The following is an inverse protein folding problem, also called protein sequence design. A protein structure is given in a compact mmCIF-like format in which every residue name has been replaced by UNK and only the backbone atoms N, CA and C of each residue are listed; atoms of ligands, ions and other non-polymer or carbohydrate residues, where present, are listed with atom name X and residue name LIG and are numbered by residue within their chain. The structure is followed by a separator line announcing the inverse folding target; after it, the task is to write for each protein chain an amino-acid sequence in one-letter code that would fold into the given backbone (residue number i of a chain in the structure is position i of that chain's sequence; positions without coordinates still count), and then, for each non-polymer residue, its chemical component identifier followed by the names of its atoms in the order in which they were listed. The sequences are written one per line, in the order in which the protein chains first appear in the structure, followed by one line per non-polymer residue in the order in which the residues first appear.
data_IF_286855352630
#
_entry.id   IF_286855352630
#
_cell.length_a   1.000
_cell.length_b   1.000
_cell.length_c   1.000
_cell.angle_alpha   90.00
_cell.angle_beta   90.00
_cell.angle_gamma   90.00
#
_symmetry.space_group_name_H-M   'P 1'
#
loop_
_entity.id
_entity.type
_entity.pdbx_description
1 polymer ?
#
# COMPACT_ATOMS: atom_id res chain seq x y z
N UNK A 1 27.73 0.68 -54.10
CA UNK A 1 26.89 0.14 -55.32
C UNK A 1 25.84 -0.94 -54.62
N UNK A 2 24.56 -0.51 -55.41
CA UNK A 2 23.37 -1.19 -55.34
C UNK A 2 21.99 -0.55 -53.94
N UNK A 3 21.68 0.30 -54.41
CA UNK A 3 20.30 1.06 -53.84
C UNK A 3 19.61 -0.12 -54.00
N UNK A 4 18.39 -0.01 -53.31
CA UNK A 4 17.37 -0.52 -53.20
C UNK A 4 15.99 0.23 -52.80
N UNK A 5 15.20 0.56 -54.02
CA UNK A 5 14.00 1.35 -53.73
C UNK A 5 12.86 1.03 -52.91
N UNK A 6 11.91 1.36 -52.27
CA UNK A 6 10.81 0.98 -51.26
C UNK A 6 9.76 1.46 -52.71
N UNK A 7 8.96 0.99 -52.68
CA UNK A 7 7.86 0.95 -53.72
C UNK A 7 6.82 1.21 -53.06
N UNK A 8 5.80 1.99 -52.84
CA UNK A 8 4.94 2.44 -52.80
C UNK A 8 3.33 2.38 -53.60
N UNK A 9 2.58 1.16 -52.62
CA UNK A 9 1.22 1.14 -53.61
C UNK A 9 0.45 1.50 -53.04
N UNK A 10 -0.46 2.58 -53.70
CA UNK A 10 -1.31 3.44 -53.30
C UNK A 10 -2.83 2.44 -53.83
N UNK A 11 -3.80 2.26 -52.60
CA UNK A 11 -4.88 1.59 -53.37
C UNK A 11 -5.85 2.65 -52.95
N UNK A 12 -6.46 2.92 -54.29
CA UNK A 12 -7.32 4.19 -54.15
C UNK A 12 -9.05 3.49 -54.80
N UNK A 13 -9.84 3.51 -53.52
CA UNK A 13 -11.31 2.78 -53.30
C UNK A 13 -12.28 3.51 -54.01
N UNK A 14 -12.79 3.61 -54.99
CA UNK A 14 -13.71 3.61 -55.80
C UNK A 14 -15.04 3.53 -54.67
N UNK A 15 -15.83 4.72 -54.25
CA UNK A 15 -16.77 4.35 -53.34
C UNK A 15 -18.38 4.89 -54.08
N UNK A 16 -18.93 3.87 -54.62
CA UNK A 16 -20.37 3.63 -55.66
C UNK A 16 -21.33 4.08 -54.79
N UNK A 17 -22.54 5.47 -54.46
CA UNK A 17 -23.16 5.29 -53.53
C UNK A 17 -24.36 4.85 -54.23
N UNK A 18 -24.98 3.54 -53.57
CA UNK A 18 -26.58 2.91 -53.64
C UNK A 18 -27.40 3.44 -52.49
N UNK A 19 -28.21 4.34 -52.99
CA UNK A 19 -29.03 4.35 -51.91
C UNK A 19 -29.87 3.01 -51.21
N UNK A 20 -30.46 2.99 -50.36
CA UNK A 20 -31.40 2.47 -49.80
C UNK A 20 -32.04 3.18 -48.39
N UNK A 21 -33.50 3.19 -48.59
CA UNK A 21 -34.46 3.80 -47.34
C UNK A 21 -33.88 2.83 -45.93
N UNK A 22 -33.89 4.07 -45.37
CA UNK A 22 -33.60 3.31 -44.00
C UNK A 22 -34.42 2.49 -43.30
N UNK A 23 -34.92 2.12 -42.48
CA UNK A 23 -35.80 0.84 -42.05
C UNK A 23 -36.50 1.84 -40.48
N UNK A 24 -37.97 1.51 -40.46
CA UNK A 24 -38.23 1.97 -38.93
C UNK A 24 -37.38 1.20 -37.95
N UNK A 25 -37.40 1.99 -36.92
CA UNK A 25 -37.15 1.33 -35.40
C UNK A 25 -37.97 0.20 -35.06
N UNK A 26 -37.92 -0.82 -34.65
CA UNK A 26 -38.71 -1.69 -33.92
C UNK A 26 -38.59 -1.23 -32.92
N UNK A 27 -39.85 -1.61 -31.76
CA UNK A 27 -39.81 -1.07 -30.59
C UNK A 27 -39.01 -2.31 -29.50
N UNK A 28 -37.57 -1.31 -29.27
CA UNK A 28 -37.17 -1.83 -28.06
C UNK A 28 -38.14 -2.49 -27.18
N UNK A 29 -37.68 -3.74 -26.52
CA UNK A 29 -38.40 -4.54 -25.26
C UNK A 29 -37.66 -3.60 -24.16
N UNK A 30 -38.31 -2.99 -23.14
CA UNK A 30 -38.13 -2.70 -22.07
C UNK A 30 -37.14 -3.41 -20.96
N UNK A 31 -35.84 -3.13 -20.99
CA UNK A 31 -34.84 -4.05 -20.36
C UNK A 31 -35.56 -4.06 -18.99
N UNK A 32 -35.63 -4.96 -18.12
CA UNK A 32 -36.33 -5.59 -16.61
C UNK A 32 -35.12 -4.94 -16.28
N UNK A 33 -35.29 -4.41 -14.68
CA UNK A 33 -33.93 -3.67 -14.13
C UNK A 33 -33.22 -4.92 -13.84
N UNK A 34 -31.92 -4.26 -13.59
CA UNK A 34 -30.81 -5.92 -13.28
C UNK A 34 -31.15 -6.34 -11.96
N UNK A 35 -31.29 -7.54 -11.74
CA UNK A 35 -31.28 -8.49 -10.58
C UNK A 35 -30.04 -7.78 -9.88
N UNK A 36 -30.51 -6.92 -8.53
CA UNK A 36 -29.86 -6.84 -7.35
C UNK A 36 -28.84 -7.90 -7.17
N UNK A 37 -27.62 -7.81 -7.58
CA UNK A 37 -26.37 -8.55 -7.32
C UNK A 37 -26.12 -9.15 -6.25
N UNK A 38 -27.27 -10.95 -6.48
CA UNK A 38 -26.45 -11.11 -4.54
C UNK A 38 -25.27 -11.48 -4.15
N UNK A 39 -25.40 -10.64 -3.40
CA UNK A 39 -24.02 -10.73 -2.33
C UNK A 39 -23.29 -11.81 -2.89
N UNK A 40 -21.68 -12.37 -2.62
CA UNK A 40 -21.19 -13.51 -2.74
C UNK A 40 -21.81 -14.56 -1.37
N UNK A 41 -21.66 -15.44 -1.66
CA UNK A 41 -22.19 -16.69 -0.46
C UNK A 41 -20.96 -16.30 0.82
N UNK A 42 -21.42 -16.36 2.12
CA UNK A 42 -20.76 -15.91 2.95
C UNK A 42 -19.76 -17.28 3.26
N UNK A 43 -18.54 -16.68 3.48
CA UNK A 43 -17.61 -18.21 3.33
C UNK A 43 -17.87 -18.84 4.89
N UNK A 44 -17.82 -20.04 5.08
CA UNK A 44 -18.32 -20.83 6.15
C UNK A 44 -16.90 -20.84 6.95
N UNK A 45 -16.62 -19.93 7.69
CA UNK A 45 -15.18 -19.72 8.42
C UNK A 45 -15.36 -20.32 9.94
N UNK A 46 -14.54 -21.08 10.34
CA UNK A 46 -14.26 -21.89 10.92
C UNK A 46 -14.45 -20.87 12.28
N UNK A 47 -14.86 -21.62 13.58
CA UNK A 47 -15.16 -20.94 14.83
C UNK A 47 -14.23 -20.93 15.69
N UNK A 48 -13.15 -19.55 15.14
CA UNK A 48 -12.14 -19.30 16.42
C UNK A 48 -12.63 -18.14 17.72
N UNK A 49 -13.70 -18.02 17.40
CA UNK A 49 -14.41 -16.95 18.50
C UNK A 49 -14.32 -17.42 20.54
N UNK A 50 -13.61 -18.45 20.31
CA UNK A 50 -13.96 -18.59 21.97
C UNK A 50 -12.36 -18.90 22.37
N UNK A 51 -11.48 -18.39 21.56
CA UNK A 51 -10.06 -18.54 22.07
C UNK A 51 -9.50 -16.63 21.93
N UNK A 52 -10.58 -16.12 21.84
CA UNK A 52 -9.88 -14.80 21.10
C UNK A 52 -9.61 -13.86 22.77
N UNK A 53 -8.28 -13.09 23.44
CA UNK A 53 -8.37 -12.69 24.34
C UNK A 53 -9.68 -11.55 24.31
N UNK A 54 -9.79 -10.55 25.06
CA UNK A 54 -10.94 -9.79 25.13
C UNK A 54 -10.69 -8.39 24.52
N UNK A 55 -11.64 -7.94 23.61
CA UNK A 55 -11.38 -6.75 22.67
C UNK A 55 -10.49 -5.60 23.70
N UNK A 56 -10.21 -4.69 22.29
CA UNK A 56 -9.41 -3.70 23.09
C UNK A 56 -9.96 -2.80 23.90
N UNK A 57 -9.83 -1.78 24.75
CA UNK A 57 -10.17 -1.46 25.99
C UNK A 57 -11.11 0.06 25.38
N UNK A 58 -10.94 0.11 23.99
CA UNK A 58 -11.73 1.29 23.83
C UNK A 58 -13.78 0.77 23.58
N UNK A 59 -14.53 2.06 24.03
CA UNK A 59 -16.04 1.55 23.61
C UNK A 59 -16.78 1.34 22.57
N UNK A 60 -17.50 0.96 22.21
CA UNK A 60 -18.10 0.62 21.29
C UNK A 60 -18.93 2.47 20.20
N UNK A 61 -18.70 2.33 19.11
CA UNK A 61 -19.45 3.13 18.95
C UNK A 61 -18.87 4.87 19.19
N UNK A 62 -17.36 5.01 19.94
CA UNK A 62 -16.93 5.91 20.26
C UNK A 62 -16.31 7.26 19.03
N UNK A 63 -15.97 6.60 18.28
CA UNK A 63 -15.61 7.35 16.77
C UNK A 63 -16.69 7.59 15.74
N UNK A 64 -16.46 8.52 15.16
CA UNK A 64 -16.78 9.30 13.81
C UNK A 64 -16.57 8.44 12.57
N UNK A 65 -17.12 8.27 12.07
CA UNK A 65 -16.78 7.97 10.16
C UNK A 65 -15.61 9.03 9.97
N UNK A 66 -14.72 8.93 9.00
CA UNK A 66 -13.71 9.55 8.57
C UNK A 66 -13.72 9.50 7.20
N UNK A 67 -13.94 10.38 5.99
CA UNK A 67 -14.43 10.40 4.75
C UNK A 67 -12.36 9.58 4.33
N UNK A 68 -12.41 8.97 3.08
CA UNK A 68 -11.50 8.49 2.73
C UNK A 68 -10.35 9.48 2.31
N UNK A 69 -10.75 10.80 1.62
CA UNK A 69 -9.86 11.66 1.16
C UNK A 69 -9.20 12.59 2.58
N UNK A 70 -10.32 12.74 3.43
CA UNK A 70 -10.02 13.58 4.34
C UNK A 70 -8.54 12.84 5.12
N UNK A 71 -9.12 11.11 5.23
CA UNK A 71 -7.96 10.18 6.09
C UNK A 71 -6.70 9.84 5.31
N UNK A 72 -7.05 10.09 3.93
CA UNK A 72 -5.28 9.99 3.00
C UNK A 72 -4.56 11.31 3.59
N UNK A 73 -4.85 12.68 3.48
CA UNK A 73 -4.12 14.10 4.08
C UNK A 73 -4.02 13.78 5.68
N UNK A 74 -4.52 13.59 6.20
CA UNK A 74 -4.62 13.07 7.94
C UNK A 74 -3.39 12.02 7.73
N UNK A 75 -2.97 11.16 6.80
CA UNK A 75 -1.56 10.26 6.89
C UNK A 75 -0.57 10.81 7.16
N UNK A 76 -0.39 12.45 6.38
CA UNK A 76 1.01 12.95 6.63
C UNK A 76 1.85 12.67 5.59
N UNK A 77 2.93 12.83 6.66
CA UNK A 77 4.09 12.11 6.26
C UNK A 77 4.35 11.07 7.24
N UNK A 78 4.68 9.87 6.82
CA UNK A 78 4.87 8.30 7.52
C UNK A 78 6.21 8.12 7.18
N UNK A 79 6.31 7.07 8.39
CA UNK A 79 7.84 6.07 8.60
C UNK A 79 7.15 4.78 8.62
N UNK A 80 8.31 3.87 7.68
CA UNK A 80 7.32 2.29 7.98
C UNK A 80 8.36 2.40 9.36
N UNK A 81 7.53 0.81 10.40
CA UNK A 81 8.43 0.56 11.30
C UNK A 81 8.84 -1.21 10.72
N UNK A 82 9.28 -1.01 9.67
CA UNK A 82 10.19 -2.41 8.54
C UNK A 82 10.88 -3.19 9.32
N UNK A 83 11.45 -4.68 9.07
CA UNK A 83 12.30 -5.11 9.71
C UNK A 83 12.14 -5.73 10.90
N UNK A 84 10.61 -5.23 11.75
CA UNK A 84 10.85 -5.42 13.41
C UNK A 84 9.50 -6.81 13.20
N UNK A 85 8.50 -6.46 12.80
CA UNK A 85 7.19 -7.41 13.28
C UNK A 85 6.84 -8.35 11.83
N UNK A 86 7.77 -7.41 10.57
CA UNK A 86 7.42 -8.66 9.56
C UNK A 86 8.62 -9.75 9.64
N UNK A 87 9.35 -9.44 10.58
CA UNK A 87 10.11 -10.79 10.53
C UNK A 87 9.63 -12.06 11.14
N UNK A 88 9.69 -13.69 10.20
CA UNK A 88 9.22 -14.67 11.30
C UNK A 88 9.24 -14.55 12.57
N UNK A 89 9.76 -14.23 13.36
CA UNK A 89 9.60 -13.37 14.81
C UNK A 89 10.44 -12.03 15.12
N UNK A 90 9.67 -11.17 15.83
CA UNK A 90 10.54 -10.32 15.99
C UNK A 90 11.86 -10.18 16.56
N UNK A 91 13.05 -9.09 16.43
CA UNK A 91 14.24 -9.08 16.67
C UNK A 91 14.85 -10.11 15.88
N UNK A 92 14.42 -11.11 14.66
CA UNK A 92 15.04 -11.80 14.30
C UNK A 92 16.09 -11.76 12.76
N UNK A 93 15.38 -10.20 12.58
CA UNK A 93 16.12 -9.52 11.43
C UNK A 93 17.18 -8.00 12.33
N UNK A 94 17.24 -8.12 13.45
CA UNK A 94 17.97 -7.19 14.12
C UNK A 94 17.49 -6.08 14.63
N UNK A 95 16.04 -5.72 14.62
CA UNK A 95 15.52 -4.59 15.32
C UNK A 95 14.28 -5.14 16.01
N UNK A 96 13.40 -4.24 17.04
CA UNK A 96 12.73 -5.02 18.00
C UNK A 96 11.64 -3.33 17.91
N UNK A 97 10.45 -3.31 17.87
CA UNK A 97 9.84 -1.99 17.80
C UNK A 97 9.94 -1.74 19.66
N UNK A 98 10.56 -0.45 19.88
CA UNK A 98 10.43 -0.11 21.49
C UNK A 98 9.63 0.73 21.39
N UNK A 99 9.39 1.49 23.03
CA UNK A 99 8.68 2.58 23.37
C UNK A 99 8.93 3.84 22.77
N UNK A 100 10.51 4.11 23.26
CA UNK A 100 11.19 5.26 23.00
C UNK A 100 10.82 5.50 21.50
N UNK A 101 10.46 4.97 19.97
CA UNK A 101 10.09 4.93 18.60
C UNK A 101 8.94 6.20 18.86
N UNK A 102 8.18 6.10 19.46
CA UNK A 102 7.02 6.50 19.06
C UNK A 102 6.81 8.08 19.10
N UNK A 103 7.08 8.32 20.48
CA UNK A 103 7.71 9.97 20.49
C UNK A 103 8.88 10.50 19.70
N UNK A 104 10.00 9.96 19.52
CA UNK A 104 11.09 9.93 18.74
C UNK A 104 10.94 10.88 17.22
N UNK A 105 9.64 9.59 16.94
CA UNK A 105 9.07 9.60 15.44
C UNK A 105 8.05 11.42 15.41
N UNK A 106 7.13 11.24 16.71
CA UNK A 106 6.43 12.15 16.35
C UNK A 106 7.14 13.89 16.50
N UNK A 107 7.80 13.39 17.66
CA UNK A 107 8.70 14.90 18.13
C UNK A 107 9.83 14.86 16.46
N UNK A 108 10.11 14.29 15.30
CA UNK A 108 10.83 14.47 14.42
C UNK A 108 10.06 15.33 13.32
N UNK A 109 8.32 14.83 13.12
CA UNK A 109 7.66 15.38 12.68
C UNK A 109 6.87 14.75 11.79
N UNK A 110 7.06 13.68 11.94
CA UNK A 110 5.94 12.09 11.15
C UNK A 110 4.48 12.45 12.07
N UNK A 111 3.72 12.03 11.01
CA UNK A 111 2.33 11.99 11.16
C UNK A 111 1.55 10.41 10.93
N UNK A 112 2.34 9.84 10.67
CA UNK A 112 1.80 7.79 10.83
C UNK A 112 3.23 7.25 10.84
N UNK A 113 3.00 6.16 11.42
CA UNK A 113 3.88 4.63 11.23
C UNK A 113 2.89 3.46 10.47
N UNK A 114 3.51 3.15 9.44
CA UNK A 114 3.04 2.19 9.30
C UNK A 114 3.87 1.01 9.75
N UNK A 115 3.30 -0.02 10.10
CA UNK A 115 3.47 -1.36 10.76
C UNK A 115 3.34 -2.54 10.06
N UNK A 116 4.61 -2.93 9.36
CA UNK A 116 4.61 -3.92 8.23
C UNK A 116 4.73 -5.19 9.52
N UNK A 117 3.41 -6.71 9.74
CA UNK A 117 3.14 -7.48 9.99
C UNK A 117 2.91 -8.64 9.84
N UNK A 118 3.87 -10.07 10.19
CA UNK A 118 3.65 -11.16 9.79
C UNK A 118 2.50 -11.90 10.41
N UNK A 119 1.19 -11.71 10.24
CA UNK A 119 0.04 -12.19 11.14
C UNK A 119 0.24 -13.69 11.00
N UNK A 120 0.93 -14.08 9.42
CA UNK A 120 0.73 -15.93 9.38
C UNK A 120 1.72 -16.40 10.05
N UNK A 121 2.91 -16.46 10.13
CA UNK A 121 3.83 -16.33 11.29
C UNK A 121 3.43 -16.88 12.84
N UNK A 122 2.71 -16.00 13.13
CA UNK A 122 1.58 -16.29 14.46
C UNK A 122 0.56 -16.90 14.69
N UNK A 123 0.51 -17.67 13.70
CA UNK A 123 -1.11 -18.15 13.69
C UNK A 123 -1.14 -19.88 13.71
N UNK A 124 -1.93 -20.63 13.86
CA UNK A 124 -1.89 -21.69 13.80
C UNK A 124 -2.20 -22.10 11.77
N UNK A 125 -1.46 -23.14 11.36
CA UNK A 125 -1.43 -24.05 10.03
C UNK A 125 -2.99 -24.63 9.70
N UNK A 126 -3.40 -25.05 10.75
CA UNK A 126 -4.80 -25.94 10.58
C UNK A 126 -6.18 -24.99 10.98
N UNK A 127 -6.96 -25.03 10.91
CA UNK A 127 -8.29 -24.71 11.42
C UNK A 127 -8.50 -24.90 12.87
N UNK A 128 -8.72 -23.75 13.80
CA UNK A 128 -9.12 -22.70 13.52
C UNK A 128 -8.60 -21.58 12.86
N UNK A 129 -7.33 -21.54 12.85
CA UNK A 129 -6.18 -20.52 12.62
C UNK A 129 -5.97 -19.62 13.14
N UNK A 130 -6.17 -19.87 14.66
CA UNK A 130 -5.78 -18.78 15.59
C UNK A 130 -4.64 -18.43 15.71
N UNK A 131 -4.56 -17.09 15.74
CA UNK A 131 -3.66 -15.89 15.94
C UNK A 131 -3.26 -16.36 17.45
N UNK A 132 -1.95 -16.33 17.68
CA UNK A 132 -1.73 -16.43 19.21
C UNK A 132 -1.78 -15.05 20.30
N UNK A 133 -2.37 -15.16 21.72
CA UNK A 133 -2.87 -14.38 21.54
C UNK A 133 -1.68 -13.19 22.45
N UNK A 134 -0.63 -13.81 22.91
CA UNK A 134 0.80 -13.09 23.06
C UNK A 134 1.19 -12.16 21.56
N UNK A 135 0.87 -12.61 20.70
CA UNK A 135 1.06 -11.52 19.69
C UNK A 135 0.19 -10.62 18.95
N UNK A 136 -1.14 -10.90 19.31
CA UNK A 136 -1.86 -9.66 19.20
C UNK A 136 -1.73 -8.73 20.67
N UNK A 137 -1.53 -9.52 21.67
CA UNK A 137 -1.01 -8.43 23.06
C UNK A 137 0.02 -6.96 22.51
N UNK A 138 0.84 -8.15 21.70
CA UNK A 138 2.04 -7.33 21.27
C UNK A 138 1.51 -6.31 20.28
N UNK A 139 0.95 -6.15 19.54
CA UNK A 139 0.16 -5.60 18.42
C UNK A 139 -0.61 -4.48 19.40
N UNK A 140 -1.57 -5.15 19.87
CA UNK A 140 -2.06 -3.76 21.03
C UNK A 140 -1.07 -2.85 21.22
N UNK A 141 -0.16 -3.51 22.22
CA UNK A 141 0.89 -2.27 22.51
C UNK A 141 1.44 -1.62 21.38
N UNK A 142 2.12 -2.03 20.32
CA UNK A 142 2.63 -0.95 19.49
C UNK A 142 1.23 0.00 19.00
N UNK A 143 0.08 -0.72 18.84
CA UNK A 143 -1.03 0.81 18.52
C UNK A 143 -1.33 1.19 19.92
N UNK A 144 -1.52 1.06 20.60
CA UNK A 144 -1.71 2.09 22.16
C UNK A 144 -0.30 2.99 22.29
N UNK A 145 0.85 2.86 21.63
CA UNK A 145 2.12 3.70 21.91
C UNK A 145 1.94 4.70 20.75
N UNK A 146 1.56 3.86 19.79
CA UNK A 146 1.58 5.00 18.15
C UNK A 146 0.41 5.99 18.80
N UNK A 147 -1.09 5.56 19.16
CA UNK A 147 -2.10 6.56 19.42
C UNK A 147 -2.00 7.38 20.30
N UNK A 148 -1.05 7.27 21.81
CA UNK A 148 -0.84 7.99 22.84
C UNK A 148 0.21 9.17 22.24
N UNK A 149 1.15 8.70 21.29
CA UNK A 149 1.71 9.99 20.54
C UNK A 149 1.35 10.71 19.57
N UNK A 150 -0.02 10.69 19.52
CA UNK A 150 -0.99 11.11 18.14
C UNK A 150 -0.09 11.13 16.87
N UNK A 151 -0.08 9.59 16.29
CA UNK A 151 0.40 8.93 15.56
C UNK A 151 -1.09 8.35 14.67
N UNK A 152 -0.92 8.47 13.27
CA UNK A 152 -2.04 7.33 12.79
C UNK A 152 -0.87 6.30 12.46
N UNK A 153 -1.88 5.02 12.43
CA UNK A 153 -1.24 3.26 12.39
C UNK A 153 -1.60 2.88 11.01
N UNK A 154 -1.05 2.66 10.24
CA UNK A 154 -1.62 1.71 9.55
C UNK A 154 -0.88 0.13 9.91
N UNK A 155 -1.77 -0.82 10.25
CA UNK A 155 -1.54 -2.40 10.30
C UNK A 155 -1.77 -2.95 9.19
N UNK A 156 -0.44 -3.70 8.56
CA UNK A 156 -1.21 -4.76 7.49
C UNK A 156 -0.71 -6.06 7.68
N UNK A 157 -1.02 -7.16 6.49
CA UNK A 157 -0.08 -8.23 6.77
C UNK A 157 0.70 -8.04 5.57
N UNK A 158 1.74 -8.43 6.18
CA UNK A 158 3.20 -7.42 5.22
C UNK A 158 3.61 -9.01 4.47
N UNK A 159 4.25 -9.90 4.79
CA UNK A 159 4.78 -11.10 4.37
C UNK A 159 3.82 -12.05 4.55
N UNK A 160 3.36 -13.24 3.34
CA UNK A 160 2.71 -14.14 3.44
C UNK A 160 2.72 -15.18 2.60
N UNK A 161 3.89 -15.51 2.41
CA UNK A 161 4.68 -16.42 1.06
C UNK A 161 3.89 -17.57 0.64
N UNK A 162 3.50 -17.46 1.48
CA UNK A 162 2.33 -19.52 1.15
C UNK A 162 0.86 -19.09 0.56
N UNK A 163 0.61 -17.91 0.77
CA UNK A 163 -0.67 -16.92 -0.34
C UNK A 163 -0.28 -17.18 -1.97
N UNK A 164 1.04 -16.46 -1.65
CA UNK A 164 1.75 -16.03 -3.14
C UNK A 164 2.30 -17.05 -3.53
N UNK A 165 2.26 -18.15 -2.92
CA UNK A 165 2.63 -19.76 -3.80
C UNK A 165 1.33 -20.23 -4.27
N UNK A 166 0.53 -20.45 -3.27
CA UNK A 166 -1.02 -21.10 -3.25
C UNK A 166 -2.13 -20.38 -2.56
N UNK A 167 -2.59 -19.18 -3.72
CA UNK A 167 -4.05 -18.72 -3.65
C UNK A 167 -5.35 -19.24 -3.02
N UNK A 168 -5.43 -20.36 -3.50
CA UNK A 168 -6.78 -21.31 -3.73
C UNK A 168 -6.34 -22.17 -1.94
N UNK A 169 -4.95 -22.35 -1.92
CA UNK A 169 -4.94 -23.61 -0.20
C UNK A 169 -4.65 -22.60 0.79
N UNK A 170 -4.23 -21.54 0.70
CA UNK A 170 -4.55 -19.80 1.79
C UNK A 170 -5.59 -19.23 1.44
N UNK A 171 -6.62 -19.06 0.82
CA UNK A 171 -7.41 -18.35 0.81
C UNK A 171 -8.21 -18.29 2.09
N UNK A 172 -8.88 -19.50 2.38
CA UNK A 172 -9.90 -19.39 2.95
C UNK A 172 -8.83 -19.22 4.67
N UNK A 173 -7.58 -19.40 5.08
CA UNK A 173 -6.86 -18.89 6.30
C UNK A 173 -6.22 -17.40 6.34
N UNK A 174 -6.40 -16.80 4.83
CA UNK A 174 -6.10 -15.28 4.81
C UNK A 174 -7.03 -14.34 5.51
N UNK A 175 -8.52 -14.70 4.71
CA UNK A 175 -9.60 -14.09 5.14
C UNK A 175 -10.16 -14.86 7.05
N UNK A 176 -9.70 -16.13 7.27
CA UNK A 176 -9.77 -15.84 9.09
C UNK A 176 -8.91 -15.73 9.73
N UNK A 177 -7.47 -14.87 9.57
CA UNK A 177 -7.21 -14.09 10.35
C UNK A 177 -7.81 -12.98 9.90
N UNK A 178 -7.80 -12.05 8.91
CA UNK A 178 -8.67 -10.60 8.91
C UNK A 178 -9.79 -10.78 9.67
N UNK A 179 -10.96 -12.44 9.95
CA UNK A 179 -11.58 -11.84 10.86
C UNK A 179 -11.36 -11.79 11.92
N UNK A 180 -10.35 -12.28 12.44
CA UNK A 180 -10.07 -12.08 13.97
C UNK A 180 -9.52 -10.61 13.95
N UNK A 181 -8.71 -10.17 13.05
CA UNK A 181 -7.57 -9.07 13.42
C UNK A 181 -8.68 -7.43 13.20
N UNK A 182 -9.45 -7.83 12.46
CA UNK A 182 -11.07 -6.88 12.37
C UNK A 182 -11.73 -6.72 13.25
N UNK A 183 -12.23 -8.61 13.95
CA UNK A 183 -13.23 -8.34 14.86
C UNK A 183 -12.30 -7.84 16.45
N UNK A 184 -11.30 -7.85 16.78
CA UNK A 184 -9.92 -7.45 17.59
C UNK A 184 -10.23 -6.04 17.52
N UNK A 185 -9.93 -5.20 16.61
CA UNK A 185 -9.88 -3.94 16.09
C UNK A 185 -10.88 -2.90 15.74
N UNK A 186 -12.18 -3.50 15.82
CA UNK A 186 -13.67 -3.36 15.64
C UNK A 186 -13.60 -1.81 16.14
N UNK A 187 -13.07 -1.71 17.53
CA UNK A 187 -13.62 -0.10 18.61
C UNK A 187 -12.40 0.37 18.04
N UNK A 188 -11.29 0.68 17.68
CA UNK A 188 -10.35 1.06 17.68
C UNK A 188 -10.59 2.83 16.88
N UNK A 189 -9.81 3.99 17.21
CA UNK A 189 -10.52 5.14 16.46
C UNK A 189 -10.13 5.12 14.99
N UNK A 190 -10.48 6.02 14.04
CA UNK A 190 -9.86 6.30 12.50
C UNK A 190 -8.79 6.57 12.54
N UNK A 191 -7.70 6.71 13.55
CA UNK A 191 -6.55 7.31 13.08
C UNK A 191 -5.60 5.21 12.74
N UNK A 192 -6.46 4.31 12.70
CA UNK A 192 -6.22 3.28 13.24
C UNK A 192 -6.11 2.93 11.38
N UNK A 193 -5.69 2.52 10.73
CA UNK A 193 -5.99 2.20 9.11
C UNK A 193 -5.67 0.09 8.90
N UNK A 194 -6.28 -0.39 7.85
CA UNK A 194 -6.24 -1.53 7.80
C UNK A 194 -5.57 -1.79 6.01
N UNK A 195 -4.49 -2.22 5.87
CA UNK A 195 -4.10 -2.53 4.99
C UNK A 195 -3.77 -4.28 4.96
N UNK A 196 -5.17 -4.90 4.02
CA UNK A 196 -5.06 -6.16 3.78
C UNK A 196 -3.99 -7.23 3.18
N UNK A 197 -3.11 -6.89 2.28
CA UNK A 197 -1.86 -7.39 1.76
C UNK A 197 -0.84 -6.11 1.47
N UNK A 198 0.15 -6.33 1.79
CA UNK A 198 1.45 -5.41 1.29
C UNK A 198 1.60 -5.57 -0.20
N UNK A 199 2.02 -6.61 -0.71
CA UNK A 199 2.51 -6.63 -1.78
C UNK A 199 2.29 -7.88 -2.83
N UNK A 200 1.02 -7.55 -3.21
CA UNK A 200 0.11 -9.20 -3.71
C UNK A 200 1.18 -9.14 -5.13
N UNK A 201 1.39 -10.40 -5.15
CA UNK A 201 2.38 -11.18 -6.40
C UNK A 201 2.51 -12.61 -6.44
N UNK A 202 3.30 -12.92 -7.11
CA UNK A 202 2.85 -14.63 -7.46
C UNK A 202 1.95 -15.27 -8.30
N UNK A 203 0.97 -15.89 -6.91
CA UNK A 203 0.07 -16.47 -7.35
C UNK A 203 -1.48 -15.28 -7.54
N UNK A 204 -0.88 -13.74 -7.37
CA UNK A 204 -1.88 -13.09 -6.90
C UNK A 204 -1.08 -12.07 -8.36
N UNK A 205 -1.92 -12.13 -9.82
CA UNK A 205 -2.30 -10.92 -10.54
C UNK A 205 -3.40 -10.27 -9.69
N UNK A 206 -3.78 -9.31 -10.83
CA UNK A 206 -4.66 -7.91 -10.55
C UNK A 206 -5.94 -8.43 -10.47
N UNK A 207 -6.48 -9.54 -11.42
CA UNK A 207 -7.81 -10.15 -11.53
C UNK A 207 -8.08 -10.96 -10.18
N UNK A 208 -7.28 -11.51 -9.76
CA UNK A 208 -7.34 -13.14 -8.55
C UNK A 208 -6.97 -12.10 -7.19
N UNK A 209 -6.17 -11.27 -7.16
CA UNK A 209 -6.03 -10.08 -5.71
C UNK A 209 -7.07 -9.42 -6.11
N UNK A 210 -8.17 -8.63 -6.66
CA UNK A 210 -9.11 -7.95 -6.66
C UNK A 210 -10.07 -8.83 -5.94
N UNK A 211 -10.12 -9.90 -6.58
CA UNK A 211 -11.37 -10.78 -6.36
C UNK A 211 -10.99 -11.15 -5.12
N UNK A 212 -9.93 -11.42 -4.49
CA UNK A 212 -9.59 -11.76 -2.78
C UNK A 212 -9.80 -10.58 -1.84
N UNK A 213 -9.54 -9.30 -2.77
CA UNK A 213 -9.78 -7.87 -1.81
C UNK A 213 -10.77 -8.15 -1.58
N UNK A 214 -12.13 -7.87 -2.16
CA UNK A 214 -13.32 -8.04 -2.24
C UNK A 214 -13.96 -8.86 -1.10
N UNK A 215 -13.51 -10.01 -1.19
CA UNK A 215 -13.51 -11.19 -0.20
C UNK A 215 -12.89 -10.83 1.17
N UNK A 216 -11.99 -10.19 0.99
CA UNK A 216 -11.45 -9.73 2.72
C UNK A 216 -11.81 -8.49 3.37
N UNK A 217 -12.24 -7.31 2.28
CA UNK A 217 -13.04 -6.18 2.56
C UNK A 217 -14.39 -6.47 3.00
N UNK A 218 -15.43 -7.43 2.38
CA UNK A 218 -16.42 -8.32 3.04
C UNK A 218 -16.34 -8.84 4.63
N UNK A 219 -14.85 -9.18 4.52
CA UNK A 219 -14.86 -9.81 6.24
C UNK A 219 -14.57 -8.86 7.06
N UNK A 220 -13.93 -7.83 7.01
CA UNK A 220 -13.71 -6.79 7.18
C UNK A 220 -14.55 -5.75 7.69
N UNK A 221 -15.75 -5.66 7.04
CA UNK A 221 -16.42 -4.66 6.89
C UNK A 221 -17.91 -5.64 7.94
N UNK A 222 -17.81 -6.46 8.18
CA UNK A 222 -19.15 -7.07 9.59
C UNK A 222 -18.87 -6.37 11.08
N UNK A 223 -17.21 -5.77 11.26
CA UNK A 223 -17.32 -5.52 12.65
C UNK A 223 -16.99 -4.18 12.09
N UNK A 224 -16.23 -3.45 11.18
CA UNK A 224 -15.74 -2.42 10.56
C UNK A 224 -16.45 -1.38 9.35
N UNK A 225 -17.32 -1.55 9.88
CA UNK A 225 -18.69 -1.08 8.54
C UNK A 225 -17.48 0.46 7.94
N UNK A 226 -17.19 1.26 8.30
CA UNK A 226 -16.70 2.94 8.36
C UNK A 226 -15.17 2.72 8.36
N UNK A 227 -14.58 1.81 8.52
CA UNK A 227 -12.92 2.13 8.99
C UNK A 227 -12.26 2.38 7.52
N UNK A 228 -11.74 3.03 7.03
CA UNK A 228 -10.67 3.46 6.35
C UNK A 228 -9.88 2.06 6.05
N UNK A 229 -9.80 1.05 4.58
CA UNK A 229 -9.17 0.29 4.12
C UNK A 229 -8.52 0.58 2.98
N UNK A 230 -6.91 0.31 2.93
CA UNK A 230 -5.55 0.61 1.90
C UNK A 230 -5.51 -0.62 0.75
N UNK A 231 -5.99 0.05 -0.29
CA UNK A 231 -6.01 -1.25 -1.58
C UNK A 231 -4.64 -1.09 -1.83
N UNK A 232 -3.87 -1.66 -2.39
CA UNK A 232 -2.46 -1.99 -3.65
C UNK A 232 -3.43 -3.17 -4.50
N UNK A 233 -2.77 -2.28 -5.85
CA UNK A 233 -2.48 -3.32 -7.12
C UNK A 233 -1.34 -3.92 -6.42
N UNK A 234 -1.72 -5.59 -7.77
CA UNK A 234 -0.36 -6.75 -7.62
C UNK A 234 0.97 -5.83 -8.49
N UNK A 235 1.67 -6.68 -8.62
CA UNK A 235 2.54 -6.48 -9.14
C UNK A 235 3.92 -5.45 -8.14
N UNK A 236 3.61 -6.66 -7.54
CA UNK A 236 4.60 -6.00 -5.39
C UNK A 236 4.17 -4.71 -5.39
N UNK A 237 2.74 -4.12 -5.40
CA UNK A 237 2.52 -3.08 -5.02
C UNK A 237 2.99 -1.71 -5.87
N UNK A 238 3.95 -2.17 -6.82
CA UNK A 238 4.14 -1.50 -7.84
C UNK A 238 3.40 -0.36 -8.07
N UNK A 239 3.45 1.02 -8.76
CA UNK A 239 2.88 2.01 -9.48
C UNK A 239 2.04 1.12 -10.63
N UNK A 240 2.76 0.40 -11.36
CA UNK A 240 2.32 -0.26 -13.03
C UNK A 240 1.40 -1.28 -12.04
N UNK A 241 1.58 -1.82 -10.69
CA UNK A 241 0.83 -3.00 -10.50
C UNK A 241 -0.59 -2.29 -9.81
N UNK A 242 -0.56 -1.37 -9.42
CA UNK A 242 -1.50 -0.08 -9.49
C UNK A 242 -2.65 0.89 -10.48
N UNK A 243 -1.92 0.91 -11.85
CA UNK A 243 -2.41 1.42 -12.86
C UNK A 243 -3.23 0.51 -14.01
N UNK A 244 -2.63 -0.57 -13.30
CA UNK A 244 -3.51 -1.87 -13.91
C UNK A 244 -4.88 -2.57 -13.19
N UNK A 245 -4.63 -2.10 -12.11
CA UNK A 245 -6.32 -2.63 -11.34
C UNK A 245 -7.13 -1.38 -11.23
N UNK A 246 -8.11 -2.13 -11.10
CA UNK A 246 -9.70 -1.47 -11.12
C UNK A 246 -10.21 -1.41 -9.85
N UNK A 247 -10.38 -0.26 -9.22
CA UNK A 247 -11.40 0.12 -7.77
C UNK A 247 -12.49 -1.30 -7.85
N UNK A 248 -11.90 -1.66 -6.46
CA UNK A 248 -12.57 -3.86 -6.27
C UNK A 248 -13.96 -3.10 -6.29
N UNK A 249 -14.82 -2.03 -5.94
CA UNK A 249 -16.22 -1.72 -5.47
C UNK A 249 -16.11 -0.63 -5.12
N UNK A 250 -17.61 0.24 -5.19
CA UNK A 250 -18.03 1.37 -4.74
C UNK A 250 -18.14 1.63 -2.97
N UNK A 251 -17.32 1.37 -2.32
CA UNK A 251 -16.70 1.13 -0.57
C UNK A 251 -16.65 3.09 -0.82
N UNK A 252 -16.73 3.89 0.08
CA UNK A 252 -16.72 5.08 -0.23
C UNK A 252 -15.34 5.56 0.99
N UNK A 253 -14.88 4.03 1.85
CA UNK A 253 -14.46 3.86 2.97
C UNK A 253 -12.73 3.32 2.32
N UNK A 254 -12.49 3.54 1.44
CA UNK A 254 -10.84 2.69 0.27
C UNK A 254 -10.20 3.77 0.01
N UNK A 255 -9.06 3.91 0.38
CA UNK A 255 -7.85 4.41 0.36
C UNK A 255 -6.88 3.16 -1.09
N UNK A 256 -6.15 4.25 -2.03
CA UNK A 256 -4.74 3.46 -2.89
C UNK A 256 -3.96 3.26 -2.59
N UNK A 257 -2.78 2.30 -2.04
CA UNK A 257 -1.64 2.81 -2.49
C UNK A 257 -0.97 2.03 -3.09
N UNK A 258 0.47 2.95 -3.45
CA UNK A 258 1.62 2.27 -4.35
C UNK A 258 2.67 2.36 -3.46
N UNK A 259 4.27 1.43 -3.68
CA UNK A 259 5.67 1.54 -3.66
C UNK A 259 6.32 2.40 -4.61
N UNK A 260 7.53 3.06 -4.38
CA UNK A 260 8.10 3.64 -5.55
C UNK A 260 9.20 3.96 -4.63
N UNK A 261 10.21 2.78 -5.81
CA UNK A 261 11.57 2.93 -5.44
C UNK A 261 12.16 2.82 -7.12
N UNK A 262 11.53 3.52 -8.21
CA UNK A 262 12.14 3.62 -9.18
C UNK A 262 13.35 4.88 -9.45
N UNK A 263 14.31 4.61 -10.26
CA UNK A 263 14.58 3.54 -11.04
C UNK A 263 15.68 2.67 -10.01
N UNK A 264 14.66 1.74 -10.22
CA UNK A 264 14.89 0.15 -8.96
C UNK A 264 17.05 -0.56 -8.68
N UNK A 265 17.05 -0.16 -10.18
CA UNK A 265 18.92 -0.59 -9.86
C UNK A 265 19.22 0.64 -9.15
N UNK A 266 18.92 2.32 -8.63
CA UNK A 266 19.44 3.04 -7.93
C UNK A 266 18.84 2.76 -6.19
N UNK A 267 17.37 2.55 -6.54
CA UNK A 267 17.64 2.30 -5.29
C UNK A 267 17.72 0.98 -3.98
N UNK A 268 18.23 -0.23 -4.96
CA UNK A 268 18.28 -1.35 -4.65
C UNK A 268 19.75 -1.89 -4.99
N UNK A 269 20.25 -0.68 -5.37
CA UNK A 269 22.07 -1.75 -5.88
C UNK A 269 22.52 -2.17 -4.74
N UNK A 270 23.33 -3.03 -4.71
CA UNK A 270 24.22 -3.87 -3.45
C UNK A 270 22.87 -4.37 -2.52
N UNK A 271 21.42 -4.69 -2.49
CA UNK A 271 20.74 -5.52 -1.84
C UNK A 271 20.67 -7.23 -1.42
N UNK A 272 21.33 -7.34 -0.95
CA UNK A 272 21.82 -8.52 -0.66
C UNK A 272 19.77 -9.73 -1.14
N UNK A 273 19.27 -9.24 -0.79
CA UNK A 273 17.77 -10.07 -0.91
C UNK A 273 17.64 -9.81 -2.69
N UNK A 274 18.33 -8.92 -3.47
CA UNK A 274 17.79 -8.96 -4.92
C UNK A 274 19.28 -9.39 -5.77
N UNK A 275 18.59 -10.17 -6.80
CA UNK A 275 19.13 -10.85 -7.46
C UNK A 275 20.07 -9.97 -8.69
N UNK A 276 21.42 -10.01 -8.47
CA UNK A 276 22.16 -9.29 -9.66
C UNK A 276 22.21 -7.58 -9.03
N UNK A 277 22.07 -7.31 -8.40
CA UNK A 277 21.67 -5.90 -7.56
C UNK A 277 23.25 -5.54 -7.09
N UNK A 278 23.88 -6.42 -7.30
CA UNK A 278 25.38 -6.03 -6.94
C UNK A 278 26.41 -5.34 -8.21
N UNK A 279 25.55 -5.84 -9.54
CA UNK A 279 25.67 -5.38 -10.84
C UNK A 279 25.79 -3.77 -10.42
N UNK A 280 24.64 -3.55 -9.96
CA UNK A 280 24.16 -1.57 -10.00
C UNK A 280 24.64 -0.92 -9.29
N UNK A 281 25.89 -1.72 -8.31
CA UNK A 281 26.41 -0.63 -7.37
C UNK A 281 26.91 0.31 -7.98
N UNK A 282 27.13 1.60 -7.42
CA UNK A 282 27.46 2.92 -8.56
C UNK A 282 26.58 3.67 -8.82
N UNK A 283 25.52 2.72 -9.31
CA UNK A 283 24.52 3.92 -9.76
C UNK A 283 24.25 5.11 -9.38
N UNK A 284 24.28 6.55 -9.28
CA UNK A 284 23.97 7.65 -9.09
C UNK A 284 22.57 8.44 -9.58
N UNK A 285 21.81 9.10 -8.27
CA UNK A 285 20.80 10.28 -8.74
C UNK A 285 21.17 11.33 -8.46
N UNK A 286 21.30 12.41 -9.67
CA UNK A 286 21.72 13.69 -9.60
C UNK A 286 20.69 14.59 -10.11
N UNK A 287 19.77 13.96 -10.05
CA UNK A 287 18.47 15.33 -10.01
C UNK A 287 18.37 15.92 -11.29
N UNK A 288 18.62 15.24 -12.67
CA UNK A 288 19.09 15.79 -13.92
C UNK A 288 18.03 15.52 -14.40
N UNK A 289 17.21 16.84 -15.47
CA UNK A 289 15.84 16.58 -16.08
C UNK A 289 15.40 15.86 -16.33
N UNK A 290 15.41 14.68 -16.91
CA UNK A 290 15.35 13.58 -17.32
C UNK A 290 14.83 12.80 -16.09
N UNK A 291 16.22 12.63 -15.09
CA UNK A 291 15.37 11.62 -13.36
C UNK A 291 14.41 12.48 -13.17
N UNK A 292 14.14 13.62 -12.89
CA UNK A 292 12.90 14.16 -12.76
C UNK A 292 11.41 14.43 -12.70
N UNK A 293 11.88 14.30 -14.35
CA UNK A 293 10.41 14.18 -15.33
C UNK A 293 9.77 13.24 -15.68
N UNK A 294 10.89 11.76 -14.83
CA UNK A 294 10.18 10.46 -14.91
C UNK A 294 9.57 10.29 -13.44
N UNK A 295 10.11 11.21 -12.40
CA UNK A 295 9.43 11.36 -10.89
C UNK A 295 8.04 11.62 -11.04
N UNK A 296 8.44 12.87 -12.10
CA UNK A 296 6.97 13.99 -12.18
C UNK A 296 5.87 13.31 -12.80
N UNK A 297 6.29 12.61 -14.02
CA UNK A 297 5.41 11.44 -14.83
C UNK A 297 4.86 10.76 -14.02
N UNK A 298 5.45 9.69 -13.33
CA UNK A 298 4.83 8.75 -12.30
C UNK A 298 3.87 9.29 -11.45
N UNK A 299 4.26 10.09 -10.60
CA UNK A 299 3.24 10.95 -10.13
C UNK A 299 2.07 11.21 -10.20
N UNK A 300 2.06 12.09 -11.07
CA UNK A 300 0.89 12.65 -12.62
C UNK A 300 -0.06 11.27 -12.81
N UNK A 301 0.50 10.24 -13.02
CA UNK A 301 -0.21 8.43 -12.94
C UNK A 301 -0.93 8.10 -12.16
N UNK A 302 0.00 8.41 -11.01
CA UNK A 302 -0.81 7.88 -9.48
C UNK A 302 -2.02 9.04 -9.01
N UNK A 303 -1.96 10.32 -9.29
CA UNK A 303 -3.06 11.16 -9.03
C UNK A 303 -4.16 11.05 -10.33
N UNK A 304 -3.73 10.96 -11.50
CA UNK A 304 -4.54 10.41 -12.03
C UNK A 304 -5.64 9.50 -12.22
N UNK A 305 -5.04 8.14 -12.16
CA UNK A 305 -5.84 7.06 -11.41
C UNK A 305 -6.78 6.98 -10.17
N UNK A 306 -5.94 7.73 -9.05
CA UNK A 306 -7.20 7.90 -8.01
C UNK A 306 -8.50 8.81 -8.61
N UNK A 307 -7.97 9.81 -9.29
CA UNK A 307 -9.33 10.53 -10.01
C UNK A 307 -10.38 9.94 -10.82
N UNK A 308 -9.63 9.15 -11.48
CA UNK A 308 -10.34 8.30 -12.43
C UNK A 308 -11.38 7.33 -11.77
N UNK A 309 -10.84 6.72 -10.70
CA UNK A 309 -11.30 5.44 -9.81
C UNK A 309 -12.04 6.50 -8.78
N UNK A 310 -12.26 7.44 -8.51
CA UNK A 310 -12.75 8.34 -7.52
C UNK A 310 -12.03 7.91 -5.89
N UNK A 311 -10.65 7.64 -6.21
CA UNK A 311 -10.09 7.05 -4.57
C UNK A 311 -8.71 8.00 -4.48
N UNK A 312 -8.52 7.90 -3.04
CA UNK A 312 -7.42 9.01 -2.51
C UNK A 312 -6.19 7.88 -2.50
N UNK A 313 -4.89 8.17 -3.32
CA UNK A 313 -3.45 7.22 -3.30
C UNK A 313 -2.85 8.27 -1.91
N UNK A 314 -1.90 7.34 -1.83
CA UNK A 314 -1.63 7.21 -0.68
C UNK A 314 -0.11 6.76 -1.24
N UNK A 315 1.56 7.11 -1.10
CA UNK A 315 2.26 6.00 -1.37
C UNK A 315 3.39 5.53 -0.02
N UNK A 316 2.96 4.51 -0.20
CA UNK A 316 3.17 3.62 1.04
C UNK A 316 4.58 3.11 1.45
N UNK A 317 4.98 3.12 0.27
CA UNK A 317 6.71 3.28 0.26
C UNK A 317 7.43 3.48 -0.37
N UNK A 318 8.46 4.54 0.23
CA UNK A 318 9.72 4.94 -0.75
C UNK A 318 10.83 5.07 -0.23
N UNK A 319 12.05 4.73 -0.63
CA UNK A 319 13.45 5.09 -0.07
C UNK A 319 14.53 4.69 -0.78
N UNK A 320 15.77 4.40 -0.56
CA UNK A 320 16.98 4.34 -1.52
C UNK A 320 17.89 3.61 -0.28
N UNK A 321 18.29 2.21 -1.01
CA UNK A 321 19.24 1.51 -0.21
C UNK A 321 20.51 1.98 0.35
N UNK A 322 21.06 1.87 1.63
CA UNK A 322 22.30 2.76 1.99
C UNK A 322 23.65 2.22 1.24
N UNK A 323 23.53 1.44 0.77
CA UNK A 323 24.71 0.96 -0.72
C UNK A 323 24.54 1.93 -1.15
N UNK A 324 23.80 2.79 -2.08
CA UNK A 324 24.11 4.03 -2.57
C UNK A 324 24.54 5.11 -1.94
N UNK A 325 25.03 5.83 -3.04
CA UNK A 325 25.93 6.98 -2.73
C UNK A 325 24.56 7.99 -1.53
N UNK A 326 25.31 8.80 -0.51
CA UNK A 326 24.85 9.69 0.71
C UNK A 326 23.84 11.03 -0.41
N UNK A 327 24.28 11.20 -1.38
CA UNK A 327 24.39 12.63 -1.98
C UNK A 327 23.37 12.09 -2.62
N UNK A 328 23.07 11.04 -3.60
CA UNK A 328 22.10 10.72 -4.74
C UNK A 328 21.18 9.88 -3.44
N UNK A 329 21.02 9.27 -2.65
CA UNK A 329 19.80 9.15 -1.96
C UNK A 329 18.94 10.56 -1.00
N UNK A 330 20.18 11.14 -0.45
CA UNK A 330 19.24 12.34 -0.19
C UNK A 330 18.43 13.40 -1.36
N UNK A 331 18.94 12.95 -2.81
CA UNK A 331 18.99 14.29 -3.59
C UNK A 331 17.11 13.49 -4.02
N UNK A 332 17.57 12.21 -4.32
CA UNK A 332 16.31 11.08 -4.74
C UNK A 332 15.12 11.51 -3.32
N UNK A 333 15.55 11.14 -2.20
CA UNK A 333 14.52 10.79 -1.39
C UNK A 333 14.19 12.46 -1.24
N UNK A 334 14.73 13.55 -1.28
CA UNK A 334 13.79 15.26 -1.37
C UNK A 334 12.68 14.89 -2.55
N UNK A 335 13.12 14.85 -4.09
CA UNK A 335 13.01 14.96 -4.98
C UNK A 335 11.22 13.93 -5.02
N UNK A 336 11.21 13.28 -4.74
CA UNK A 336 10.66 12.14 -4.70
C UNK A 336 9.07 12.45 -3.46
N UNK A 337 9.64 12.83 -2.66
CA UNK A 337 8.90 13.51 -1.40
C UNK A 337 8.30 14.63 -2.04
N UNK A 338 8.75 15.20 -2.65
CA UNK A 338 8.16 17.05 -2.96
C UNK A 338 7.60 16.72 -3.72
N UNK A 339 7.66 15.96 -4.96
CA UNK A 339 6.81 15.67 -5.92
C UNK A 339 5.58 15.25 -5.62
N UNK A 340 5.44 13.97 -4.54
CA UNK A 340 4.13 13.64 -4.15
C UNK A 340 3.20 14.82 -3.48
N UNK A 341 3.77 15.37 -2.28
CA UNK A 341 3.32 16.53 -1.75
C UNK A 341 2.56 17.47 -2.81
N UNK A 342 3.53 18.13 -3.72
CA UNK A 342 3.35 18.90 -4.55
C UNK A 342 1.62 18.43 -5.49
N UNK A 343 1.61 17.45 -5.54
CA UNK A 343 0.03 16.69 -5.92
C UNK A 343 -0.82 16.35 -5.34
N UNK A 344 -0.56 16.38 -3.80
CA UNK A 344 -1.49 16.27 -2.88
C UNK A 344 -1.41 15.11 -2.15
N UNK A 345 -0.70 13.65 -2.45
CA UNK A 345 -0.39 12.76 -2.11
C UNK A 345 0.42 12.66 -0.94
N UNK A 346 0.40 12.09 0.43
CA UNK A 346 0.76 11.69 1.28
C UNK A 346 1.82 10.14 1.24
N UNK A 347 2.79 10.17 2.47
CA UNK A 347 4.14 9.37 1.97
C UNK A 347 3.76 8.58 3.16
N UNK A 348 4.87 7.46 3.42
CA UNK A 348 5.55 6.64 3.75
C UNK A 348 7.10 6.47 3.61
N UNK A 349 8.08 6.48 4.27
CA UNK A 349 9.39 6.47 3.84
C UNK A 349 9.64 4.81 4.71
N UNK A 350 10.31 3.99 3.81
CA UNK A 350 10.90 3.13 4.03
C UNK A 350 12.57 3.22 4.07
N UNK A 351 12.62 3.53 5.32
CA UNK A 351 12.31 3.04 6.44
C UNK A 351 12.81 3.11 7.97
N UNK A 352 12.27 3.18 8.94
CA UNK A 352 12.64 4.07 10.28
C UNK A 352 14.75 3.51 10.81
N UNK A 353 14.65 2.07 10.49
CA UNK A 353 16.13 1.87 11.32
C UNK A 353 16.85 0.72 10.67
N UNK A 354 16.55 0.29 9.46
CA UNK A 354 17.42 -0.97 8.65
C UNK A 354 18.23 -0.61 7.57
N UNK A 355 18.36 -0.94 6.69
CA UNK A 355 19.18 -1.00 5.39
C UNK A 355 18.78 0.77 4.80
N UNK A 356 17.67 1.14 5.04
CA UNK A 356 17.29 2.25 4.18
C UNK A 356 17.07 3.20 5.25
N UNK A 357 17.35 2.92 6.58
CA UNK A 357 17.31 3.47 7.24
C UNK A 357 17.60 5.05 7.41
N UNK A 358 16.54 6.16 8.24
CA UNK A 358 16.38 7.35 8.80
C UNK A 358 17.07 8.08 10.17
N UNK A 359 16.62 6.56 10.79
CA UNK A 359 17.21 6.24 12.08
C UNK A 359 18.21 5.50 12.23
N UNK A 360 19.41 5.86 13.06
CA UNK A 360 20.33 4.67 13.54
C UNK A 360 19.95 4.08 15.63
N UNK A 361 19.29 2.74 15.35
CA UNK A 361 18.62 2.53 16.63
C UNK A 361 20.51 1.93 17.35
N UNK A 362 21.39 1.71 16.74
CA UNK A 362 22.58 1.55 17.94
C UNK A 362 23.22 2.76 18.20
N UNK A 363 23.00 3.72 17.06
CA UNK A 363 24.39 4.88 18.12
C UNK A 363 22.98 6.06 18.54
N UNK A 364 21.63 5.59 18.22
CA UNK A 364 20.77 6.24 18.69
C UNK A 364 20.54 7.62 18.39
N UNK A 365 20.99 8.07 16.84
CA UNK A 365 21.05 9.29 15.88
C UNK A 365 20.34 9.71 14.71
N UNK A 366 19.63 10.03 14.11
CA UNK A 366 19.07 10.58 12.59
C UNK A 366 20.21 10.46 12.00
N UNK A 367 19.72 9.66 10.83
CA UNK A 367 20.29 10.36 9.22
C UNK A 367 19.98 11.68 9.08
N UNK A 368 20.58 12.09 9.59
CA UNK A 368 19.89 14.10 10.09
C UNK A 368 19.66 14.19 7.96
N UNK A 369 20.77 14.21 6.85
CA UNK A 369 20.50 14.37 5.88
C UNK A 369 19.21 13.58 5.49
N UNK A 370 18.71 13.18 5.92
CA UNK A 370 17.23 11.96 4.87
C UNK A 370 16.67 12.62 5.92
N UNK A 371 16.59 12.62 6.87
CA UNK A 371 15.65 13.16 8.02
C UNK A 371 15.22 14.59 7.25
N UNK A 372 16.32 15.48 7.47
CA UNK A 372 15.84 17.07 7.37
C UNK A 372 15.29 17.17 5.42
N UNK A 373 15.42 16.14 4.67
CA UNK A 373 15.04 16.17 3.30
C UNK A 373 13.44 15.59 3.26
N UNK A 374 13.18 14.71 4.21
CA UNK A 374 11.92 14.55 4.78
C UNK A 374 10.94 15.27 4.81
N UNK A 375 11.71 16.02 6.44
CA UNK A 375 10.80 16.77 7.01
C UNK A 375 10.95 18.48 6.71
N UNK A 376 11.20 18.56 5.90
CA UNK A 376 11.59 20.02 5.82
C UNK A 376 10.21 20.51 5.95
N UNK A 377 10.49 21.69 6.72
CA UNK A 377 9.51 23.00 7.26
C UNK A 377 9.00 23.57 6.14
N UNK A 378 8.00 23.33 5.51
CA UNK A 378 7.67 24.72 4.40
C UNK A 378 8.20 26.19 4.58
N UNK A 379 8.74 26.65 4.34
CA UNK A 379 8.89 27.90 5.14
C UNK A 379 7.56 28.87 4.32
N UNK A 380 6.81 28.86 5.04
CA UNK A 380 5.40 29.78 5.13
C UNK A 380 5.94 31.21 4.09
N UNK A 381 5.78 30.70 2.71
CA UNK A 381 6.02 31.90 1.70
C UNK A 381 4.69 32.90 2.27
N UNK A 382 5.30 34.15 2.74
CA UNK A 382 4.67 35.36 3.17
C UNK A 382 3.90 35.80 2.16
N UNK A 383 2.94 35.40 1.78
CA UNK A 383 1.83 36.13 0.82
C UNK A 383 1.15 37.28 1.81
#
# INVERSE_FOLDING_TARGET
MRKLAYLAIACTTVITACGAEAPQPSPQPTAEPPLAATAPPRPNLPNWKEEMPLPFPFPEGAFAPVDAFVQAQQLGRGVNFGNMLEAPKEGEWGLVVREEYFPLVRQAGFDTVRVPIRWSAHALRQPPYTIAPEFFQRIDWVIENALQNDLNVVINMHHYEELFKDLEGERERFLVLWDQIATRYRNLPPEVLFEPLNEPHGALDNESWEELFKQVLAVIRRTNPHRNVIFTGADMGTLNGLLQAKRPNDDPHLLATFHYYLPFAFTHQGAEWVEGSSAWLGTSWRGNGTQRANVDYDMDRAVRWGKQNNMPVWMGEFGAYSKADLDSRVAWTNYVARAAEARGLTWAYWEFGSGFGVYDPISLQWNEPILNVLIQKQEATGR
#
